data_IF_209248415962
#
_entry.id   IF_209248415962
#
_cell.length_a   1.000
_cell.length_b   1.000
_cell.length_c   1.000
_cell.angle_alpha   90.00
_cell.angle_beta   90.00
_cell.angle_gamma   90.00
#
_symmetry.space_group_name_H-M   'P 1'
#
loop_
_entity.id
_entity.type
_entity.pdbx_description
1 polymer ?
#
# COMPACT_ATOMS: atom_id res chain seq x y z
N UNK A 1 -16.33 8.11 2.43
CA UNK A 1 -15.38 7.75 1.29
C UNK A 1 -14.46 7.61 3.13
N UNK A 2 -13.79 7.11 3.08
CA UNK A 2 -12.47 6.66 4.15
C UNK A 2 -11.19 6.87 3.90
N UNK A 3 -10.44 7.60 4.11
CA UNK A 3 -8.89 8.16 3.67
C UNK A 3 -8.34 7.46 4.70
N UNK A 4 -7.28 7.26 4.77
CA UNK A 4 -6.42 7.06 6.22
C UNK A 4 -5.19 6.13 5.73
N UNK A 5 -4.16 6.11 6.47
CA UNK A 5 -3.15 4.91 6.27
C UNK A 5 -2.93 3.91 6.66
N UNK A 6 -1.71 2.82 6.05
CA UNK A 6 -2.39 1.63 6.29
C UNK A 6 -2.06 1.20 7.51
N UNK A 7 -1.76 2.01 8.49
CA UNK A 7 -1.86 1.91 10.05
C UNK A 7 -3.25 1.93 10.69
N UNK A 8 -4.34 2.47 10.19
CA UNK A 8 -5.17 3.22 10.56
C UNK A 8 -5.79 2.20 10.17
N UNK A 9 -6.54 1.39 9.35
CA UNK A 9 -6.96 0.14 9.14
C UNK A 9 -6.37 -1.21 9.66
N UNK A 10 -5.38 -1.60 10.38
CA UNK A 10 -5.20 -2.47 11.08
C UNK A 10 -6.39 -3.07 12.30
N UNK A 11 -7.23 -4.41 11.55
CA UNK A 11 -8.00 -4.95 11.70
C UNK A 11 -9.42 -4.74 11.46
N UNK A 12 -9.18 -3.92 10.21
CA UNK A 12 -10.84 -3.78 9.74
C UNK A 12 -10.57 -4.32 7.92
N UNK A 13 -11.36 -4.95 7.59
CA UNK A 13 -11.64 -5.42 6.31
C UNK A 13 -12.31 -4.32 5.54
N UNK A 14 -11.81 -4.40 3.65
CA UNK A 14 -13.31 -3.29 3.13
C UNK A 14 -12.97 -3.88 1.75
N UNK A 15 -14.33 -3.94 1.00
CA UNK A 15 -14.57 -4.57 -0.25
C UNK A 15 -13.15 -4.21 -1.04
N UNK A 16 -12.92 -2.67 -1.02
CA UNK A 16 -11.90 -2.56 -2.29
C UNK A 16 -11.33 -1.51 -1.27
N UNK A 17 -9.82 -1.48 -1.78
CA UNK A 17 -8.65 -0.70 -1.37
C UNK A 17 -7.72 -0.31 -2.19
N UNK A 18 -7.29 1.38 -2.55
CA UNK A 18 -6.77 2.12 -2.85
C UNK A 18 -5.03 2.75 -2.51
N UNK A 19 -4.14 1.39 -2.87
CA UNK A 19 -2.76 1.30 -2.11
C UNK A 19 -1.88 2.47 -3.04
N UNK A 20 -1.66 3.74 -2.46
CA UNK A 20 -0.66 4.49 -3.05
C UNK A 20 0.68 4.19 -2.49
N UNK A 21 1.83 3.78 -3.29
CA UNK A 21 3.03 3.70 -2.92
C UNK A 21 3.73 4.77 -2.31
N UNK A 22 3.54 6.03 -3.00
CA UNK A 22 3.89 7.34 -3.09
C UNK A 22 5.44 7.81 -3.46
N UNK A 23 5.99 6.73 -3.56
CA UNK A 23 7.67 6.87 -3.72
C UNK A 23 7.79 6.59 -5.18
N UNK A 24 8.64 7.76 -5.87
CA UNK A 24 9.27 7.56 -7.33
C UNK A 24 10.41 8.71 -6.82
N UNK A 25 11.39 7.75 -6.87
CA UNK A 25 12.98 8.31 -6.72
C UNK A 25 13.69 7.82 -7.53
N UNK A 26 14.95 8.20 -8.15
CA UNK A 26 15.98 7.54 -8.82
C UNK A 26 16.80 7.01 -8.15
N UNK A 27 16.60 6.95 -6.55
CA UNK A 27 17.64 5.93 -5.85
C UNK A 27 17.19 4.91 -5.76
N UNK A 28 15.99 4.80 -5.81
CA UNK A 28 15.16 3.38 -5.92
C UNK A 28 14.72 3.09 -4.23
N UNK A 29 14.85 4.01 -3.80
CA UNK A 29 14.46 3.47 -2.05
C UNK A 29 12.91 3.54 -1.87
N UNK A 30 12.42 2.63 -1.25
CA UNK A 30 11.48 2.13 -1.15
C UNK A 30 10.71 2.24 -0.12
N UNK A 31 11.41 2.86 1.27
CA UNK A 31 11.10 2.93 2.13
C UNK A 31 9.65 2.23 3.14
N UNK A 32 8.62 3.06 3.30
CA UNK A 32 7.63 2.65 3.86
C UNK A 32 7.06 1.38 3.30
N UNK A 33 7.08 0.87 1.91
CA UNK A 33 7.57 -0.76 1.73
C UNK A 33 8.13 -1.73 2.02
N UNK A 34 9.01 -1.32 2.47
CA UNK A 34 9.98 -2.40 2.77
C UNK A 34 9.72 -3.19 4.43
N UNK A 35 8.81 -2.36 4.91
CA UNK A 35 8.38 -3.04 6.03
C UNK A 35 6.81 -4.18 5.34
N UNK A 36 7.75 -5.49 5.40
CA UNK A 36 6.83 -5.94 4.49
C UNK A 36 5.41 -6.91 5.56
N UNK A 37 5.50 -6.17 6.65
CA UNK A 37 4.36 -6.79 7.81
C UNK A 37 3.39 -5.48 7.24
N UNK A 38 3.41 -4.43 7.01
CA UNK A 38 2.71 -3.34 6.78
C UNK A 38 2.49 -3.76 5.43
N UNK A 39 3.07 -3.95 4.06
CA UNK A 39 1.98 -4.40 2.99
C UNK A 39 1.44 -5.49 2.96
N UNK A 40 1.46 -6.63 4.09
CA UNK A 40 0.86 -8.20 4.11
C UNK A 40 -0.53 -7.53 4.74
N UNK A 41 -0.84 -6.12 5.84
CA UNK A 41 -1.43 -5.54 5.92
C UNK A 41 -2.36 -5.18 5.01
N UNK A 42 -1.84 -4.18 4.23
CA UNK A 42 -2.51 -3.40 3.35
C UNK A 42 -3.06 -4.13 1.98
N UNK A 43 -2.78 -5.37 1.69
CA UNK A 43 -2.70 -6.61 0.78
C UNK A 43 -4.07 -7.61 1.24
N UNK A 44 -4.04 -8.16 2.08
CA UNK A 44 -4.96 -8.99 2.99
C UNK A 44 -6.00 -8.90 3.28
N UNK A 45 -6.21 -6.94 3.98
CA UNK A 45 -7.09 -6.49 4.28
C UNK A 45 -8.43 -6.15 2.94
N UNK A 46 -8.04 -6.39 1.69
CA UNK A 46 -8.77 -6.31 0.83
C UNK A 46 -10.14 -7.26 0.15
N UNK A 47 -11.13 -7.17 0.34
CA UNK A 47 -11.75 -8.33 0.03
C UNK A 47 -12.33 -8.63 -1.25
N UNK A 48 -12.79 -7.67 -2.15
CA UNK A 48 -12.70 -7.69 -3.52
C UNK A 48 -11.76 -7.36 -4.46
N UNK A 49 -11.60 -5.81 -4.48
CA UNK A 49 -10.50 -5.56 -5.38
C UNK A 49 -9.13 -4.50 -4.02
N UNK A 50 -8.12 -4.91 -4.95
CA UNK A 50 -6.88 -4.08 -4.25
C UNK A 50 -6.25 -3.20 -5.85
N UNK A 51 -6.01 -2.03 -5.43
CA UNK A 51 -5.89 -1.46 -6.36
C UNK A 51 -4.20 -0.33 -6.03
N UNK A 52 -3.14 -0.57 -6.65
CA UNK A 52 -2.01 -0.58 -6.42
C UNK A 52 -1.41 0.60 -7.57
N UNK A 53 -1.10 1.67 -7.01
CA UNK A 53 -0.56 2.35 -7.88
C UNK A 53 0.91 3.07 -7.36
N UNK A 54 2.13 3.25 -7.81
CA UNK A 54 3.46 3.43 -8.06
C UNK A 54 4.09 3.46 -8.70
N UNK A 55 5.28 3.91 -8.78
CA UNK A 55 6.07 3.79 -9.98
C UNK A 55 7.18 3.08 -10.05
N UNK A 56 6.63 2.04 -11.23
CA UNK A 56 7.48 1.06 -11.54
C UNK A 56 9.03 1.45 -11.56
N UNK A 57 9.45 2.47 -11.80
CA UNK A 57 11.15 2.53 -11.70
C UNK A 57 11.85 2.56 -10.79
N UNK A 58 11.14 2.87 -9.41
CA UNK A 58 11.81 2.95 -8.07
C UNK A 58 11.72 1.29 -7.70
N UNK A 59 10.63 0.56 -7.97
CA UNK A 59 10.26 -0.40 -7.78
C UNK A 59 11.01 -1.78 -8.60
N UNK A 60 11.65 -1.45 -9.77
CA UNK A 60 12.38 -2.37 -10.55
C UNK A 60 13.68 -2.77 -10.37
#
# INVERSE_FOLDING_TARGET
IDVGTVDAYQGHERDIIILSLTRSNPQQEIGFVEDAQRMNVAITRARRALWVFGDANTFS
#
